data_IF_628553457308
#
_entry.id   IF_628553457308
#
_cell.length_a   1.000
_cell.length_b   1.000
_cell.length_c   1.000
_cell.angle_alpha   90.00
_cell.angle_beta   90.00
_cell.angle_gamma   90.00
#
_symmetry.space_group_name_H-M   'P 1'
#
loop_
_entity.id
_entity.type
_entity.pdbx_description
1 polymer ?
#
# COMPACT_ATOMS: atom_id res chain seq x y z
N UNK A 1 -12.15 -2.44 1.67
CA UNK A 1 -10.72 -2.02 2.24
C UNK A 1 -10.50 -2.87 3.45
N UNK A 2 -9.40 -3.54 3.40
CA UNK A 2 -8.46 -4.21 4.83
C UNK A 2 -7.00 -3.88 4.69
N UNK A 3 -6.61 -3.98 5.85
CA UNK A 3 -5.89 -4.85 6.17
C UNK A 3 -5.25 -5.81 7.03
N UNK A 4 -4.68 -6.78 6.13
CA UNK A 4 -4.45 -8.21 6.92
C UNK A 4 -2.94 -8.50 7.53
N UNK A 5 -1.96 -8.11 8.46
CA UNK A 5 -0.81 -8.59 8.76
C UNK A 5 -0.22 -9.38 9.93
N UNK A 6 0.74 -9.90 10.11
CA UNK A 6 1.07 -10.59 11.02
C UNK A 6 0.19 -12.02 11.48
N UNK A 7 -0.56 -12.39 10.10
CA UNK A 7 -1.44 -13.08 11.09
C UNK A 7 -0.37 -14.82 10.43
N UNK A 8 -0.53 -16.31 11.48
CA UNK A 8 0.64 -17.44 11.36
C UNK A 8 -0.46 -18.12 11.04
N UNK A 9 -0.26 -19.30 10.68
CA UNK A 9 -0.82 -20.59 10.10
C UNK A 9 -0.62 -21.27 9.17
N UNK A 10 -0.49 -22.46 9.35
CA UNK A 10 0.07 -23.57 8.20
C UNK A 10 -0.63 -23.44 7.00
N UNK A 11 -1.63 -23.03 6.92
CA UNK A 11 -2.39 -23.45 5.40
C UNK A 11 -3.83 -21.76 5.62
N UNK A 12 -3.35 -20.96 4.27
CA UNK A 12 -4.29 -19.69 4.58
C UNK A 12 -3.52 -18.79 5.22
N UNK A 13 -2.61 -18.87 5.80
CA UNK A 13 -2.18 -17.62 6.73
C UNK A 13 -2.94 -16.25 7.04
N UNK A 14 -3.21 -15.82 5.46
CA UNK A 14 -3.89 -14.77 5.47
C UNK A 14 -5.42 -14.71 5.25
N UNK A 15 -5.85 -15.81 4.25
CA UNK A 15 -7.23 -15.94 3.83
C UNK A 15 -7.04 -17.66 3.24
N UNK A 16 -8.05 -18.08 3.93
CA UNK A 16 -8.76 -19.20 3.63
C UNK A 16 -9.58 -19.50 3.10
N UNK A 17 -10.30 -19.64 2.29
CA UNK A 17 -11.46 -20.13 1.54
C UNK A 17 -11.71 -21.61 1.27
N UNK A 18 -12.87 -22.00 2.26
CA UNK A 18 -13.11 -23.70 2.52
C UNK A 18 -12.42 -23.88 3.10
N UNK A 19 -12.73 -25.37 3.53
CA UNK A 19 -12.37 -26.10 4.61
C UNK A 19 -11.65 -27.42 4.15
N UNK A 20 -10.32 -28.00 4.48
CA UNK A 20 -9.43 -28.45 4.12
C UNK A 20 -9.64 -29.80 4.04
N UNK A 21 -11.14 -30.51 4.89
CA UNK A 21 -11.49 -31.85 4.71
C UNK A 21 -12.76 -31.73 4.10
N UNK A 22 -13.07 -30.99 3.05
CA UNK A 22 -13.56 -31.52 1.72
C UNK A 22 -15.51 -31.36 2.07
N UNK A 23 -16.23 -30.83 2.66
CA UNK A 23 -17.30 -30.93 2.89
C UNK A 23 -17.85 -29.56 2.58
N UNK A 24 -17.77 -28.88 1.04
CA UNK A 24 -18.21 -27.53 0.59
C UNK A 24 -19.55 -28.09 0.01
N UNK A 25 -20.50 -27.69 0.31
CA UNK A 25 -21.95 -27.32 -0.35
C UNK A 25 -21.98 -26.13 -0.56
N UNK A 26 -21.61 -25.61 -2.13
CA UNK A 26 -21.50 -24.38 -2.91
C UNK A 26 -20.12 -23.66 -3.18
N UNK A 27 -20.06 -22.87 -4.32
CA UNK A 27 -19.55 -21.63 -4.67
C UNK A 27 -19.07 -21.30 -3.42
N UNK A 28 -18.18 -20.81 -3.05
CA UNK A 28 -17.37 -19.77 -2.35
C UNK A 28 -16.59 -19.12 -3.29
N UNK A 29 -17.32 -17.53 -2.87
CA UNK A 29 -16.92 -16.24 -3.70
C UNK A 29 -16.15 -15.18 -2.77
N UNK A 30 -15.11 -15.09 -2.70
CA UNK A 30 -14.95 -13.54 -2.27
C UNK A 30 -13.87 -12.44 -2.92
N UNK A 31 -14.49 -11.19 -3.14
CA UNK A 31 -13.79 -10.03 -3.66
C UNK A 31 -13.24 -8.74 -3.16
N UNK A 32 -12.44 -8.95 -2.97
CA UNK A 32 -11.06 -8.08 -2.57
C UNK A 32 -10.76 -6.93 -3.27
N UNK A 33 -11.16 -5.58 -2.64
CA UNK A 33 -10.45 -4.12 -3.54
C UNK A 33 -10.03 -3.39 -2.61
N UNK A 34 -8.80 -2.24 -2.90
CA UNK A 34 -8.61 -1.60 -2.02
C UNK A 34 -7.53 -2.18 -0.92
N UNK A 35 -6.96 -2.98 -0.58
CA UNK A 35 -6.45 -3.56 0.16
C UNK A 35 -5.38 -3.65 0.35
N UNK A 36 -4.47 -4.14 1.93
CA UNK A 36 -2.91 -4.01 1.91
C UNK A 36 -3.35 -5.87 2.37
N UNK A 37 -2.68 -6.89 2.04
CA UNK A 37 -2.38 -8.17 2.84
C UNK A 37 -0.93 -8.55 2.22
N UNK A 38 -0.41 -8.91 3.79
CA UNK A 38 0.95 -8.15 3.86
C UNK A 38 1.84 -9.30 5.07
N UNK A 39 2.79 -9.92 5.34
CA UNK A 39 3.52 -10.24 6.26
C UNK A 39 2.36 -11.59 6.99
N UNK A 40 1.99 -12.16 5.93
CA UNK A 40 1.31 -13.06 6.87
C UNK A 40 2.30 -14.68 6.51
N UNK A 41 2.50 -15.14 7.59
CA UNK A 41 3.42 -16.06 7.55
C UNK A 41 3.13 -17.41 8.34
N UNK A 42 3.71 -18.71 7.24
CA UNK A 42 2.96 -20.04 6.78
C UNK A 42 3.47 -20.83 5.99
N UNK A 43 2.69 -21.71 5.77
CA UNK A 43 3.51 -22.68 4.27
C UNK A 43 2.64 -21.88 2.96
N UNK A 44 1.23 -21.45 3.41
CA UNK A 44 0.52 -20.76 2.48
C UNK A 44 -0.14 -19.69 2.92
N UNK A 45 0.15 -18.60 1.85
CA UNK A 45 -0.11 -17.02 2.50
C UNK A 45 -1.89 -17.22 2.09
N UNK A 46 -2.40 -17.28 0.95
CA UNK A 46 -3.62 -17.58 0.73
C UNK A 46 -3.99 -19.14 0.27
N UNK A 47 -4.74 -19.47 0.90
CA UNK A 47 -5.39 -21.16 0.93
C UNK A 47 -6.74 -21.31 0.07
N UNK A 48 -6.72 -21.67 -1.19
CA UNK A 48 -8.30 -21.85 -1.85
C UNK A 48 -8.59 -23.46 -2.21
N UNK A 49 -10.21 -23.61 -2.02
CA UNK A 49 -10.13 -25.08 -2.47
C UNK A 49 -10.82 -24.50 -4.00
N UNK A 50 -11.19 -26.20 -4.66
CA UNK A 50 -10.98 -25.74 -6.28
C UNK A 50 -12.41 -24.94 -6.79
N UNK A 51 -13.62 -25.21 -5.63
CA UNK A 51 -14.57 -24.17 -6.21
C UNK A 51 -14.68 -22.96 -5.16
N UNK A 52 -13.73 -22.36 -4.97
CA UNK A 52 -13.91 -21.19 -4.24
C UNK A 52 -12.95 -20.18 -5.49
N UNK A 53 -13.67 -18.95 -5.47
CA UNK A 53 -13.38 -18.04 -6.81
C UNK A 53 -12.82 -16.78 -5.98
N UNK A 54 -11.57 -16.04 -6.13
CA UNK A 54 -11.56 -14.55 -5.86
C UNK A 54 -11.08 -14.11 -6.69
N UNK A 55 -11.54 -12.87 -6.41
CA UNK A 55 -10.91 -11.31 -7.52
C UNK A 55 -10.39 -10.33 -6.05
N UNK A 56 -9.32 -9.73 -6.97
CA UNK A 56 -9.21 -8.29 -6.33
C UNK A 56 -9.04 -7.46 -7.58
N UNK A 57 -9.10 -6.17 -6.73
CA UNK A 57 -8.67 -5.26 -7.67
C UNK A 57 -8.15 -3.66 -6.69
N UNK A 58 -7.08 -3.53 -7.11
CA UNK A 58 -5.94 -2.29 -6.62
C UNK A 58 -6.35 -2.42 -4.95
N UNK A 59 -5.16 -3.76 -5.30
CA UNK A 59 -5.03 -4.94 -3.91
C UNK A 59 -3.30 -5.06 -3.58
N UNK A 60 -2.65 -4.97 -2.87
CA UNK A 60 -1.33 -5.67 -2.62
C UNK A 60 -1.44 -6.58 -1.72
N UNK A 61 -0.79 -7.78 -2.37
CA UNK A 61 -0.15 -8.96 -1.79
C UNK A 61 1.35 -9.29 -1.86
N UNK A 62 2.03 -9.69 -0.69
CA UNK A 62 3.52 -9.13 -0.43
C UNK A 62 3.57 -10.05 0.53
N UNK A 63 4.75 -11.04 0.67
CA UNK A 63 5.08 -11.38 1.37
C UNK A 63 4.10 -12.35 2.62
N UNK A 64 3.97 -13.44 1.71
CA UNK A 64 2.93 -13.60 2.23
C UNK A 64 2.62 -15.54 1.97
N UNK A 65 3.65 -15.82 3.69
CA UNK A 65 3.98 -17.62 3.91
C UNK A 65 5.26 -17.73 2.77
N UNK A 66 5.21 -19.03 2.47
CA UNK A 66 6.45 -19.74 1.70
C UNK A 66 6.23 -19.65 0.36
N UNK A 67 4.53 -19.85 0.07
CA UNK A 67 3.94 -19.93 -0.98
C UNK A 67 2.88 -19.20 -1.22
N UNK A 68 2.70 -18.02 -1.73
CA UNK A 68 1.43 -16.45 -1.42
C UNK A 68 0.13 -17.28 -1.75
N UNK A 69 0.00 -17.71 -3.12
CA UNK A 69 -1.16 -18.51 -3.72
C UNK A 69 -0.87 -19.96 -3.90
N UNK A 70 -2.13 -20.52 -2.86
CA UNK A 70 -2.03 -22.22 -3.40
C UNK A 70 -3.32 -22.62 -3.17
N UNK A 71 -3.57 -23.75 -4.01
CA UNK A 71 -4.99 -24.70 -3.76
C UNK A 71 -4.66 -25.10 -2.67
N UNK A 72 -5.69 -25.84 -1.73
CA UNK A 72 -5.45 -26.35 -0.03
C UNK A 72 -5.37 -27.82 -0.67
N UNK A 73 -4.76 -28.68 0.50
CA UNK A 73 -4.77 -30.10 -0.30
C UNK A 73 -5.64 -30.60 -0.65
N UNK A 74 -5.32 -31.19 -1.57
CA UNK A 74 -6.34 -32.09 -2.81
C UNK A 74 -7.37 -31.17 -3.38
N UNK A 75 -6.85 -30.12 -3.72
CA UNK A 75 -7.13 -29.11 -4.73
C UNK A 75 -6.19 -28.82 -5.95
N UNK A 76 -6.17 -28.69 -7.60
CA UNK A 76 -5.46 -28.75 -8.45
C UNK A 76 -5.73 -27.64 -9.29
N UNK A 77 -6.54 -27.04 -8.63
CA UNK A 77 -6.75 -25.41 -9.58
C UNK A 77 -6.92 -24.35 -8.50
N UNK A 78 -6.09 -23.02 -9.19
CA UNK A 78 -6.73 -21.60 -8.38
C UNK A 78 -7.45 -20.91 -9.18
N UNK A 79 -8.58 -20.14 -8.65
CA UNK A 79 -9.43 -19.28 -9.26
C UNK A 79 -9.56 -18.12 -9.25
N UNK A 80 -8.64 -17.69 -9.49
CA UNK A 80 -7.86 -15.58 -8.83
C UNK A 80 -8.25 -15.21 -10.37
N UNK A 81 -8.75 -14.41 -9.83
CA UNK A 81 -8.76 -13.16 -11.11
C UNK A 81 -8.29 -11.01 -10.37
N UNK A 82 -7.23 -11.16 -10.90
CA UNK A 82 -6.58 -10.23 -9.64
C UNK A 82 -6.41 -8.98 -11.13
N UNK A 83 -6.89 -7.93 -10.93
CA UNK A 83 -6.63 -6.85 -11.90
C UNK A 83 -6.30 -5.59 -10.87
N UNK A 84 -5.18 -4.39 -11.78
CA UNK A 84 -4.56 -3.62 -10.58
C UNK A 84 -3.83 -3.78 -9.57
N UNK A 85 -3.28 -5.01 -9.34
CA UNK A 85 -2.69 -5.64 -7.86
C UNK A 85 -1.35 -5.82 -8.02
N UNK A 86 -0.53 -5.78 -7.02
CA UNK A 86 0.27 -6.30 -6.92
C UNK A 86 0.58 -7.25 -5.87
N UNK A 87 1.64 -8.13 -6.70
CA UNK A 87 1.58 -9.35 -6.23
C UNK A 87 3.40 -9.99 -6.15
N UNK A 88 3.81 -10.45 -5.14
CA UNK A 88 4.69 -11.07 -5.35
C UNK A 88 5.22 -11.97 -6.22
N UNK A 89 4.36 -12.96 -6.22
CA UNK A 89 4.47 -13.83 -7.87
C UNK A 89 3.76 -13.21 -8.88
N UNK A 90 4.42 -13.07 -10.26
CA UNK A 90 3.80 -12.68 -11.09
C UNK A 90 2.73 -13.36 -11.53
N UNK A 91 1.37 -12.07 -11.76
CA UNK A 91 0.30 -12.70 -11.49
C UNK A 91 -0.78 -12.00 -13.44
N UNK A 92 -1.79 -12.67 -14.29
CA UNK A 92 -1.77 -12.39 -15.21
C UNK A 92 -3.07 -11.26 -15.11
N UNK A 93 -3.37 -10.16 -15.67
CA UNK A 93 -4.06 -9.42 -15.39
C UNK A 93 -3.91 -8.11 -15.83
N UNK A 94 -5.36 -7.72 -15.82
CA UNK A 94 -4.90 -5.83 -16.70
C UNK A 94 -4.19 -5.33 -14.85
N UNK A 95 -3.38 -4.30 -15.87
CA UNK A 95 -2.29 -3.41 -14.27
C UNK A 95 -1.83 -3.83 -13.59
N UNK A 96 -2.25 -4.83 -13.45
CA UNK A 96 -1.00 -6.12 -12.18
C UNK A 96 0.71 -5.65 -12.18
N UNK A 97 0.69 -5.84 -10.87
CA UNK A 97 2.20 -5.19 -11.12
C UNK A 97 3.15 -6.50 -10.08
N UNK A 98 4.30 -6.25 -10.55
CA UNK A 98 5.47 -7.25 -9.13
C UNK A 98 6.98 -7.04 -8.99
N UNK A 99 6.77 -5.96 -8.37
CA UNK A 99 7.22 -4.80 -7.84
C UNK A 99 7.27 -4.79 -6.22
N UNK A 100 8.29 -5.27 -5.56
CA UNK A 100 8.46 -4.58 -4.16
C UNK A 100 7.08 -3.21 -3.77
N UNK A 101 6.42 -3.24 -3.09
CA UNK A 101 5.47 -2.07 -2.35
C UNK A 101 6.46 -0.48 -2.19
N UNK A 102 7.46 -1.26 -1.93
CA UNK A 102 8.43 -0.04 -0.84
C UNK A 102 7.40 0.98 0.17
N UNK A 103 6.89 -0.21 1.15
CA UNK A 103 6.30 0.93 2.66
C UNK A 103 6.96 1.03 3.14
N UNK A 104 6.76 2.43 3.95
CA UNK A 104 7.62 3.31 4.49
C UNK A 104 7.97 2.68 5.40
N UNK A 105 7.46 1.78 6.83
CA UNK A 105 8.23 1.43 7.98
C UNK A 105 7.73 0.23 8.63
N UNK A 106 8.35 -0.99 7.37
CA UNK A 106 7.39 -2.19 7.94
C UNK A 106 7.66 -2.41 9.03
N UNK A 107 8.94 -2.45 9.61
CA UNK A 107 9.41 -2.61 11.19
C UNK A 107 8.32 -2.37 12.27
N UNK A 108 8.00 -0.86 12.20
CA UNK A 108 7.17 -0.19 12.78
C UNK A 108 5.66 -0.27 12.81
N UNK A 109 4.99 -1.67 11.64
CA UNK A 109 4.22 -1.90 10.82
C UNK A 109 3.30 -0.33 10.33
N UNK A 110 4.31 0.69 9.83
CA UNK A 110 3.82 1.12 8.54
C UNK A 110 3.67 0.66 7.46
N UNK A 111 2.54 0.90 6.65
CA UNK A 111 2.30 -0.09 5.55
C UNK A 111 1.81 0.97 4.61
N UNK A 112 2.06 1.91 4.88
CA UNK A 112 1.78 3.58 3.82
C UNK A 112 2.85 3.52 2.62
N UNK A 113 2.29 4.00 1.96
CA UNK A 113 3.42 3.79 0.53
C UNK A 113 4.82 4.43 0.73
N UNK A 114 6.01 4.42 0.32
CA UNK A 114 6.81 5.51 0.26
C UNK A 114 6.91 6.46 -1.05
N UNK A 115 7.28 7.47 -1.26
CA UNK A 115 7.30 8.52 -2.65
C UNK A 115 8.04 7.62 -4.08
N UNK A 116 8.50 6.55 -3.78
CA UNK A 116 9.13 5.86 -4.98
C UNK A 116 8.31 4.33 -5.06
N UNK A 117 7.41 4.20 -4.07
CA UNK A 117 6.60 3.08 -4.85
C UNK A 117 5.90 3.11 -6.19
N UNK A 118 6.17 2.25 -6.73
CA UNK A 118 5.14 2.05 -7.93
C UNK A 118 3.83 1.49 -7.62
N UNK A 119 3.22 1.47 -6.49
CA UNK A 119 1.90 1.26 -6.44
C UNK A 119 0.99 2.46 -6.53
N UNK A 120 1.74 3.81 -6.34
CA UNK A 120 1.46 5.09 -6.39
C UNK A 120 0.60 5.58 -8.05
N UNK A 121 0.01 5.71 -7.67
CA UNK A 121 -1.19 6.05 -9.07
C UNK A 121 -1.53 4.74 -10.30
N UNK A 122 -0.84 3.31 -9.54
CA UNK A 122 -1.22 2.58 -10.75
C UNK A 122 -2.42 1.68 -10.27
N UNK A 123 -3.49 1.99 -9.60
CA UNK A 123 -4.77 1.47 -9.41
C UNK A 123 -5.48 1.73 -10.59
N UNK A 124 -7.12 1.44 -10.42
CA UNK A 124 -8.75 1.93 -11.07
C UNK A 124 -9.30 2.45 -9.81
N UNK A 125 -10.11 3.63 -10.77
CA UNK A 125 -11.41 4.26 -10.41
C UNK A 125 -12.47 3.15 -10.45
N UNK A 126 -12.77 2.22 -11.41
CA UNK A 126 -13.61 1.62 -12.25
C UNK A 126 -13.14 0.56 -11.51
N UNK A 127 -13.83 0.09 -10.50
CA UNK A 127 -13.59 -1.09 -9.74
C UNK A 127 -14.36 -2.74 -9.71
N UNK A 128 -15.05 -2.31 -10.85
CA UNK A 128 -15.83 -3.67 -10.91
C UNK A 128 -15.60 -3.64 -12.79
N UNK A 129 -14.80 -2.94 -13.47
CA UNK A 129 -14.87 -2.89 -14.55
C UNK A 129 -15.39 -2.79 -15.86
N UNK A 130 -16.68 -2.10 -15.45
CA UNK A 130 -17.47 -1.85 -16.29
C UNK A 130 -17.57 -0.65 -17.20
N UNK A 131 -16.47 0.15 -16.56
CA UNK A 131 -15.88 1.55 -17.62
C UNK A 131 -16.52 2.62 -16.89
N UNK A 132 -17.22 2.90 -16.09
CA UNK A 132 -17.61 3.99 -15.44
C UNK A 132 -16.70 4.13 -13.88
N UNK A 133 -16.41 5.27 -13.47
CA UNK A 133 -15.47 5.22 -12.34
C UNK A 133 -16.59 5.14 -10.67
N UNK A 134 -15.47 4.17 -9.82
CA UNK A 134 -16.91 3.75 -8.87
C UNK A 134 -16.14 4.81 -7.48
N UNK A 135 -14.75 4.77 -7.57
CA UNK A 135 -14.63 5.89 -6.58
C UNK A 135 -13.73 7.56 -7.35
N UNK A 136 -14.27 8.72 -6.36
CA UNK A 136 -14.05 9.98 -6.84
C UNK A 136 -13.07 10.35 -5.59
N UNK A 137 -12.53 9.81 -4.53
CA UNK A 137 -11.60 10.11 -3.50
C UNK A 137 -10.58 9.24 -3.67
N UNK A 138 -9.78 9.61 -4.27
CA UNK A 138 -8.28 9.40 -4.34
C UNK A 138 -7.46 10.74 -4.74
N UNK A 139 -5.90 10.33 -4.64
CA UNK A 139 -4.88 11.47 -4.45
C UNK A 139 -4.25 10.92 -6.14
N UNK A 140 -3.97 11.94 -6.68
CA UNK A 140 -3.00 12.07 -8.05
C UNK A 140 -3.70 11.81 -8.96
N UNK A 141 -3.42 10.96 -10.16
CA UNK A 141 -4.18 10.52 -11.26
C UNK A 141 -4.81 9.52 -11.61
N UNK A 142 -4.83 8.88 -10.53
CA UNK A 142 -5.72 7.06 -10.52
C UNK A 142 -5.68 7.01 -8.88
N UNK A 143 -6.71 6.11 -8.74
CA UNK A 143 -6.26 5.26 -7.15
C UNK A 143 -4.70 5.00 -6.34
N UNK A 144 -4.02 4.70 -5.89
CA UNK A 144 -2.93 3.49 -5.33
C UNK A 144 -3.87 2.61 -5.25
N UNK A 145 -2.86 1.19 -5.57
CA UNK A 145 -2.60 -0.03 -5.11
C UNK A 145 -2.54 -0.30 -3.99
N UNK A 146 -3.73 -0.68 -3.01
CA UNK A 146 -3.20 -1.25 -2.01
C UNK A 146 -4.57 -0.36 -0.60
N UNK A 147 -4.12 -0.11 0.12
CA UNK A 147 -5.06 0.73 1.20
C UNK A 147 -4.91 1.49 1.60
N UNK A 148 -3.68 2.14 1.73
CA UNK A 148 -3.63 4.02 1.62
C UNK A 148 -3.79 4.41 0.66
N UNK A 149 -3.64 5.15 0.21
CA UNK A 149 -3.52 7.00 -0.60
C UNK A 149 -2.41 7.08 -0.16
N UNK A 150 -1.34 7.29 -1.07
CA UNK A 150 0.08 8.07 -0.99
C UNK A 150 -0.33 9.52 -0.71
N UNK A 151 0.14 10.29 -0.66
CA UNK A 151 -0.69 12.19 -0.07
C UNK A 151 1.16 12.47 -0.13
N UNK A 152 1.42 13.03 -1.18
CA UNK A 152 2.60 14.07 -1.43
C UNK A 152 2.61 15.39 -0.99
N UNK A 153 1.36 15.38 -0.07
CA UNK A 153 0.99 16.82 0.94
C UNK A 153 0.74 16.36 2.33
N UNK A 154 1.25 14.63 2.62
CA UNK A 154 1.43 14.30 3.94
C UNK A 154 2.79 14.37 4.63
N UNK A 155 2.99 15.41 4.80
CA UNK A 155 4.47 15.78 5.33
C UNK A 155 4.26 14.62 6.87
N UNK A 156 4.44 13.13 6.99
CA UNK A 156 4.55 12.73 8.01
C UNK A 156 4.73 13.64 9.44
N UNK A 157 5.70 13.74 9.97
CA UNK A 157 5.94 15.08 11.03
C UNK A 157 6.39 16.18 10.34
N UNK A 158 5.33 16.88 11.00
CA UNK A 158 5.67 18.66 10.41
C UNK A 158 6.85 19.01 11.08
N UNK A 159 7.75 19.23 10.07
CA UNK A 159 9.21 19.55 9.90
C UNK A 159 10.22 18.76 9.94
N UNK A 160 9.55 17.59 9.17
CA UNK A 160 10.72 16.50 9.18
C UNK A 160 10.61 16.61 7.41
N UNK A 161 11.60 17.38 6.79
CA UNK A 161 11.62 17.76 5.77
C UNK A 161 12.39 16.44 4.86
N UNK A 162 13.40 16.06 5.38
CA UNK A 162 14.65 14.92 4.69
C UNK A 162 13.56 13.64 5.36
N UNK A 163 12.48 13.27 5.44
CA UNK A 163 11.87 12.19 6.17
C UNK A 163 12.80 10.93 6.68
N UNK A 164 13.81 11.55 7.91
CA UNK A 164 14.55 10.52 8.37
C UNK A 164 13.91 10.51 9.72
N UNK A 165 12.55 10.81 10.31
CA UNK A 165 11.97 10.52 11.54
C UNK A 165 12.16 11.89 12.26
N UNK A 166 13.29 12.65 12.51
CA UNK A 166 13.82 13.45 13.29
C UNK A 166 14.00 14.51 12.60
N UNK A 167 12.70 15.45 13.76
CA UNK A 167 12.98 17.10 13.36
C UNK A 167 13.81 18.04 13.70
N UNK A 168 15.20 17.70 12.90
CA UNK A 168 16.44 18.69 13.50
C UNK A 168 16.92 19.87 12.06
N UNK A 169 18.33 20.25 12.46
CA UNK A 169 18.95 20.71 11.97
C UNK A 169 19.68 20.47 10.23
N UNK A 170 19.05 19.24 10.24
CA UNK A 170 19.27 18.76 8.64
C UNK A 170 17.81 18.94 7.76
N UNK A 171 17.02 19.27 8.30
CA UNK A 171 15.38 19.30 7.73
C UNK A 171 15.57 21.50 7.20
N UNK A 172 16.10 21.88 8.12
CA UNK A 172 16.55 23.25 7.58
C UNK A 172 17.57 23.48 6.28
N UNK A 173 18.87 22.46 6.40
CA UNK A 173 19.48 22.38 5.22
C UNK A 173 18.73 22.06 4.04
N UNK A 174 17.55 21.11 4.33
CA UNK A 174 16.73 20.51 3.48
C UNK A 174 16.18 21.60 3.02
N UNK A 175 15.36 22.38 3.39
CA UNK A 175 14.16 23.66 2.96
C UNK A 175 15.48 24.81 2.08
N UNK A 176 16.71 25.05 3.04
CA UNK A 176 17.74 25.63 1.99
C UNK A 176 18.06 25.31 0.53
N UNK A 177 17.99 23.77 0.67
CA UNK A 177 18.08 23.51 -0.68
C UNK A 177 17.39 23.55 -1.39
N UNK A 178 16.19 23.20 -0.97
CA UNK A 178 15.17 23.67 -2.01
C UNK A 178 14.76 24.93 -2.85
N UNK A 179 14.61 25.90 -1.70
CA UNK A 179 14.91 26.99 -1.93
C UNK A 179 15.74 28.14 -3.24
N UNK A 180 16.78 26.97 -3.03
CA UNK A 180 17.88 27.51 -3.70
C UNK A 180 17.92 26.67 -5.39
N UNK A 181 17.42 25.68 -5.32
CA UNK A 181 16.45 24.51 -6.40
C UNK A 181 15.59 25.00 -7.30
N UNK A 182 14.90 26.14 -6.15
CA UNK A 182 13.43 26.04 -6.60
C UNK A 182 12.13 24.96 -6.77
N UNK A 183 12.48 24.15 -5.80
CA UNK A 183 11.66 22.93 -5.52
C UNK A 183 10.40 22.67 -5.38
N UNK A 184 9.38 22.26 -5.39
CA UNK A 184 8.06 22.38 -5.12
C UNK A 184 7.62 21.29 -3.97
N UNK A 185 8.11 20.70 -2.99
CA UNK A 185 7.81 19.93 -2.04
C UNK A 185 7.16 20.69 -0.98
N UNK A 186 5.73 20.36 -1.10
CA UNK A 186 5.12 20.85 -0.56
C UNK A 186 5.01 20.71 0.80
N UNK A 187 5.70 19.73 1.61
CA UNK A 187 6.05 19.36 3.22
C UNK A 187 7.48 20.59 3.46
N UNK A 188 7.91 21.86 2.86
CA UNK A 188 8.91 22.60 2.90
C UNK A 188 8.25 23.92 3.15
N UNK A 189 6.79 24.13 2.41
CA UNK A 189 5.87 25.42 2.96
C UNK A 189 5.00 24.90 4.60
N UNK A 190 6.00 25.66 5.10
CA UNK A 190 5.58 25.01 6.54
C UNK A 190 4.69 26.58 7.32
N UNK A 191 4.25 27.00 6.59
CA UNK A 191 3.57 28.28 6.67
C UNK A 191 2.32 28.31 5.85
N UNK A 192 2.08 27.87 4.89
CA UNK A 192 1.28 27.22 3.72
C UNK A 192 0.57 28.39 3.08
N UNK A 193 1.45 29.63 2.94
CA UNK A 193 1.11 30.41 2.07
C UNK A 193 1.58 30.26 0.61
N UNK A 194 1.64 29.10 -0.06
CA UNK A 194 1.95 28.68 -1.30
C UNK A 194 3.23 28.97 -1.92
N UNK A 195 4.17 29.29 -1.17
CA UNK A 195 5.85 29.75 -1.72
C UNK A 195 6.72 29.59 -0.68
N UNK A 196 7.29 28.61 -0.98
CA UNK A 196 8.92 27.88 -0.10
C UNK A 196 9.86 28.91 -0.34
N UNK A 197 9.85 29.54 0.88
CA UNK A 197 10.84 30.74 1.53
C UNK A 197 11.87 30.69 2.91
N UNK A 198 12.15 31.54 3.17
CA UNK A 198 12.81 31.87 4.36
C UNK A 198 11.94 31.96 5.66
N UNK A 199 10.92 32.27 5.56
CA UNK A 199 9.39 32.20 6.09
C UNK A 199 9.60 30.65 6.84
N UNK A 200 9.41 29.42 5.79
CA UNK A 200 9.35 28.25 6.09
C UNK A 200 10.45 27.69 7.01
N UNK A 201 11.57 28.17 6.85
CA UNK A 201 12.90 28.38 7.71
C UNK A 201 12.53 28.49 9.23
N UNK A 202 12.63 29.65 9.16
CA UNK A 202 11.80 30.21 10.56
C UNK A 202 10.92 29.70 11.27
N UNK A 203 9.47 29.29 10.33
CA UNK A 203 8.95 28.08 10.86
C UNK A 203 9.30 26.43 11.81
N UNK A 204 10.06 26.43 11.04
CA UNK A 204 11.00 24.89 11.28
C UNK A 204 11.92 25.56 11.82
N UNK A 205 12.31 26.60 12.16
CA UNK A 205 13.48 26.65 13.37
C UNK A 205 12.70 26.64 14.91
N UNK A 206 11.63 27.30 14.16
CA UNK A 206 10.30 27.55 15.91
C UNK A 206 10.21 26.29 16.76
N UNK A 207 9.55 25.12 15.30
CA UNK A 207 9.40 23.90 15.85
C UNK A 207 10.58 22.71 16.54
N UNK A 208 11.36 23.05 15.80
CA UNK A 208 13.06 22.75 16.44
C UNK A 208 13.17 23.17 18.11
N UNK A 209 12.99 24.72 18.37
CA UNK A 209 13.37 25.12 19.49
C UNK A 209 11.81 24.85 20.30
N UNK A 210 10.71 24.50 20.09
CA UNK A 210 9.44 24.15 20.68
C UNK A 210 9.97 22.74 21.64
N UNK A 211 10.71 21.91 21.16
CA UNK A 211 11.42 20.73 21.66
C UNK A 211 11.99 20.51 22.71
N UNK A 212 12.81 21.55 23.39
CA UNK A 212 13.58 22.01 23.95
C UNK A 212 13.27 22.83 24.81
#
# INVERSE_FOLDING_TARGET
RMLLVDNVGPYGSAISLGEPLGLVIGDISMSISNSTIVQNTGLIGIGMINTAYMDAINTIFWNNGDVEFSPLPNNDQLNLDFNYSDTEDEWLGVGNINQDPLFSDVDNADYTLSSTSVCIDAGTADTDMDGDNDMDNYNGTAPDIGLFEFDEGSCGIIGDINIDSDVNILDIITIANCILSNCSDPCADLNLDGTINILDIINLVNIILSFY
#
